data_IF_120042298758
#
_entry.id   IF_120042298758
#
_cell.length_a   1.000
_cell.length_b   1.000
_cell.length_c   1.000
_cell.angle_alpha   90.00
_cell.angle_beta   90.00
_cell.angle_gamma   90.00
#
_symmetry.space_group_name_H-M   'P 1'
#
loop_
_entity.id
_entity.type
_entity.pdbx_description
1 polymer ?
#
# COMPACT_ATOMS: atom_id res chain seq x y z
N UNK A 1 -0.72 -20.38 -10.17
CA UNK A 1 -0.44 -19.00 -10.64
C UNK A 1 0.94 -18.43 -9.90
N UNK A 2 1.38 -17.85 -10.54
CA UNK A 2 2.78 -17.43 -10.02
C UNK A 2 2.83 -15.83 -9.26
N UNK A 3 3.34 -15.62 -8.34
CA UNK A 3 3.25 -14.58 -7.33
C UNK A 3 4.51 -13.60 -7.82
N UNK A 4 4.12 -12.08 -8.37
CA UNK A 4 4.73 -11.00 -8.09
C UNK A 4 4.98 -10.11 -7.34
N UNK A 5 6.24 -10.28 -6.65
CA UNK A 5 6.45 -9.34 -5.43
C UNK A 5 7.02 -7.95 -6.05
N UNK A 6 6.39 -6.86 -5.73
CA UNK A 6 6.93 -5.59 -6.30
C UNK A 6 7.22 -4.25 -5.02
N UNK A 7 8.49 -4.61 -4.96
CA UNK A 7 9.13 -3.79 -3.81
C UNK A 7 9.86 -2.30 -3.99
N UNK A 8 8.43 -1.52 -3.82
CA UNK A 8 9.42 0.22 -3.78
C UNK A 8 10.76 0.62 -2.64
N UNK A 9 11.42 1.11 -2.96
CA UNK A 9 12.81 1.02 -1.74
C UNK A 9 13.60 2.80 -1.77
N UNK A 10 13.71 3.41 -0.20
CA UNK A 10 14.47 4.36 -0.76
C UNK A 10 16.19 4.37 -0.86
N UNK A 11 16.57 2.94 -0.76
CA UNK A 11 17.39 2.66 -0.46
C UNK A 11 18.18 1.79 1.08
N UNK A 12 16.36 1.82 2.31
CA UNK A 12 16.83 1.04 3.24
C UNK A 12 17.22 -0.29 3.42
N UNK A 13 18.41 -0.88 3.21
CA UNK A 13 19.23 -2.12 3.26
C UNK A 13 19.15 -2.93 4.21
N UNK A 14 18.98 -2.67 5.35
CA UNK A 14 18.64 -3.82 6.55
C UNK A 14 17.37 -4.01 6.76
N UNK A 15 15.99 -3.50 6.42
CA UNK A 15 14.76 -3.73 6.21
C UNK A 15 14.42 -4.68 5.06
N UNK A 16 14.77 -4.00 3.73
CA UNK A 16 15.07 -5.10 2.68
C UNK A 16 15.53 -6.01 2.49
N UNK A 17 16.62 -5.93 3.35
CA UNK A 17 17.58 -7.42 3.47
C UNK A 17 16.13 -8.72 4.05
N UNK A 18 15.88 -7.90 5.40
CA UNK A 18 14.67 -8.75 6.45
C UNK A 18 13.60 -9.25 5.34
N UNK A 19 13.30 -8.30 4.32
CA UNK A 19 12.33 -8.94 4.07
C UNK A 19 12.50 -9.93 2.74
N UNK A 20 14.08 -10.04 1.95
CA UNK A 20 14.32 -10.96 1.10
C UNK A 20 14.77 -12.27 2.04
N UNK A 21 15.09 -12.24 2.97
CA UNK A 21 15.09 -13.19 3.97
C UNK A 21 14.06 -14.16 4.47
N UNK A 22 12.95 -13.14 4.51
CA UNK A 22 11.74 -13.75 5.07
C UNK A 22 11.11 -14.34 3.68
N UNK A 23 11.13 -13.84 2.55
CA UNK A 23 10.92 -14.82 1.63
C UNK A 23 11.55 -16.07 1.12
N UNK A 24 12.97 -16.03 1.56
CA UNK A 24 14.33 -16.98 0.94
C UNK A 24 13.04 -18.52 1.14
N UNK A 25 13.29 -19.70 0.54
CA UNK A 25 12.90 -20.98 0.53
C UNK A 25 11.29 -20.61 0.73
N UNK A 26 10.66 -19.53 1.21
CA UNK A 26 9.27 -19.88 0.82
C UNK A 26 8.92 -19.22 -1.11
N UNK A 27 9.52 -18.92 -1.71
CA UNK A 27 9.27 -18.57 -3.22
C UNK A 27 8.72 -20.00 -3.87
N UNK A 28 7.99 -20.36 -4.95
CA UNK A 28 7.56 -21.23 -5.29
C UNK A 28 8.20 -21.13 -7.06
N UNK A 29 8.30 -22.13 -7.79
CA UNK A 29 8.68 -21.98 -9.17
C UNK A 29 7.56 -20.93 -9.60
N UNK A 30 8.48 -19.93 -10.45
CA UNK A 30 7.68 -18.85 -11.54
C UNK A 30 7.30 -17.71 -10.50
N UNK A 31 7.42 -17.60 -9.37
CA UNK A 31 7.68 -16.33 -8.09
C UNK A 31 8.77 -15.69 -8.42
N UNK A 32 8.05 -14.45 -8.35
CA UNK A 32 9.57 -13.33 -8.69
C UNK A 32 9.10 -12.15 -7.52
N UNK A 33 10.29 -11.53 -7.57
CA UNK A 33 10.91 -10.53 -6.21
C UNK A 33 11.06 -8.77 -7.87
N UNK A 34 10.52 -8.24 -7.84
CA UNK A 34 11.02 -7.00 -8.26
C UNK A 34 11.22 -5.73 -6.86
N UNK A 35 13.03 -5.34 -7.03
CA UNK A 35 12.86 -4.40 -6.48
C UNK A 35 13.26 -2.95 -7.03
N UNK A 36 12.60 -2.03 -6.82
CA UNK A 36 12.70 -0.65 -7.63
C UNK A 36 13.02 0.31 -6.95
N UNK A 37 14.44 0.32 -7.16
CA UNK A 37 15.24 1.19 -5.87
C UNK A 37 14.96 2.75 -6.62
N UNK A 38 14.24 3.69 -5.87
CA UNK A 38 14.05 4.74 -5.61
C UNK A 38 15.36 6.58 -4.91
N UNK A 39 16.52 5.20 -5.04
CA UNK A 39 17.66 6.25 -4.19
C UNK A 39 18.52 4.26 -4.30
N UNK A 40 19.73 4.86 -3.54
CA UNK A 40 20.97 3.94 -3.48
C UNK A 40 20.75 2.38 -4.65
N UNK A 41 20.67 2.87 -6.03
CA UNK A 41 20.66 2.07 -7.06
C UNK A 41 21.34 0.79 -7.11
N UNK A 42 23.12 1.27 -6.86
CA UNK A 42 23.68 0.22 -6.47
C UNK A 42 23.86 -0.43 -5.94
N UNK A 43 23.72 0.22 -4.26
CA UNK A 43 23.21 -0.86 -3.49
C UNK A 43 22.06 -1.99 -3.17
N UNK A 44 21.21 -1.62 -3.57
CA UNK A 44 19.65 -1.82 -3.86
C UNK A 44 20.01 -3.14 -5.36
N UNK A 45 20.78 -3.04 -6.40
CA UNK A 45 21.16 -4.28 -7.20
C UNK A 45 22.14 -5.08 -6.86
N UNK A 46 23.28 -4.64 -6.13
CA UNK A 46 24.06 -5.49 -5.57
C UNK A 46 23.41 -6.79 -4.26
N UNK A 47 22.47 -6.01 -3.65
CA UNK A 47 21.21 -7.10 -2.85
C UNK A 47 20.40 -8.10 -3.51
N UNK A 48 20.28 -7.69 -4.50
CA UNK A 48 19.62 -8.49 -5.56
C UNK A 48 20.34 -9.33 -5.99
N UNK A 49 21.71 -9.05 -6.70
CA UNK A 49 22.59 -10.35 -6.81
C UNK A 49 23.20 -11.03 -5.82
N UNK A 50 23.39 -10.55 -4.98
CA UNK A 50 23.48 -10.74 -3.56
C UNK A 50 22.39 -12.46 -3.23
N UNK A 51 21.00 -12.12 -3.29
CA UNK A 51 19.86 -12.95 -3.12
C UNK A 51 20.00 -14.10 -4.32
N UNK A 52 19.84 -13.53 -5.27
CA UNK A 52 19.88 -14.55 -6.61
C UNK A 52 20.81 -15.52 -6.71
N UNK A 53 21.99 -14.80 -5.88
CA UNK A 53 23.23 -16.40 -5.96
C UNK A 53 22.60 -17.24 -5.03
N UNK A 54 21.80 -16.87 -3.94
CA UNK A 54 21.25 -17.93 -2.72
C UNK A 54 20.13 -18.55 -3.62
N UNK A 55 19.50 -18.39 -4.64
CA UNK A 55 18.38 -18.96 -5.50
C UNK A 55 16.52 -18.22 -5.13
N UNK A 56 17.22 -16.71 -4.49
CA UNK A 56 15.64 -16.04 -4.35
C UNK A 56 15.58 -15.74 -5.95
N UNK A 57 14.53 -15.82 -6.64
CA UNK A 57 14.33 -15.21 -7.99
C UNK A 57 14.03 -13.61 -7.55
N UNK A 58 14.69 -12.60 -7.96
CA UNK A 58 15.11 -11.31 -7.54
C UNK A 58 15.52 -10.89 -8.76
N UNK A 59 14.91 -9.75 -9.05
CA UNK A 59 15.51 -8.41 -9.97
C UNK A 59 15.78 -7.30 -9.24
N UNK A 60 16.45 -6.53 -10.06
CA UNK A 60 16.46 -4.89 -9.30
C UNK A 60 16.13 -3.93 -11.02
N UNK A 61 15.21 -2.61 -10.66
CA UNK A 61 15.35 -2.19 -11.76
C UNK A 61 15.30 -0.83 -10.96
N UNK A 62 15.18 0.36 -11.48
CA UNK A 62 14.86 1.81 -11.13
C UNK A 62 13.92 2.89 -11.35
N UNK A 63 13.58 3.34 -10.71
CA UNK A 63 12.60 4.56 -11.02
C UNK A 63 12.42 6.40 -10.09
N UNK A 64 11.57 7.20 -10.96
CA UNK A 64 11.83 8.26 -10.11
C UNK A 64 11.13 7.91 -8.80
N UNK A 65 11.43 9.39 -8.15
CA UNK A 65 10.35 9.25 -6.66
C UNK A 65 8.73 9.01 -7.05
N UNK A 66 8.35 8.27 -5.82
CA UNK A 66 6.60 8.23 -5.86
C UNK A 66 6.31 6.49 -5.51
N UNK A 67 6.03 5.83 -4.36
CA UNK A 67 5.27 5.22 -4.58
C UNK A 67 4.20 4.54 -5.31
N UNK A 68 3.34 4.74 -5.85
CA UNK A 68 2.65 4.37 -6.89
C UNK A 68 3.51 4.35 -8.93
N UNK A 69 4.57 5.33 -9.11
CA UNK A 69 4.97 5.35 -9.91
C UNK A 69 6.04 3.73 -10.16
N UNK A 70 7.30 3.72 -8.58
CA UNK A 70 7.80 2.50 -8.65
C UNK A 70 6.67 1.55 -8.22
N UNK A 71 5.65 1.35 -7.90
CA UNK A 71 5.03 0.11 -7.92
C UNK A 71 4.51 -0.56 -9.61
N UNK A 72 4.14 0.87 -10.40
CA UNK A 72 3.67 0.52 -11.62
C UNK A 72 4.74 0.38 -12.54
N UNK A 73 6.50 0.85 -12.27
CA UNK A 73 7.72 0.66 -12.95
C UNK A 73 8.03 -1.24 -12.49
N UNK A 74 7.64 -1.54 -11.35
CA UNK A 74 8.14 -2.97 -10.49
C UNK A 74 7.07 -3.56 -11.67
N UNK A 75 6.05 -3.65 -11.73
CA UNK A 75 5.05 -4.75 -12.69
C UNK A 75 5.50 -4.99 -13.70
N UNK A 76 5.51 -3.44 -14.62
CA UNK A 76 6.07 -3.79 -15.81
C UNK A 76 7.39 -4.34 -15.95
N UNK A 77 8.22 -4.65 -15.27
CA UNK A 77 9.57 -5.54 -15.10
C UNK A 77 9.77 -6.50 -14.73
N UNK A 78 8.99 -7.19 -13.93
CA UNK A 78 7.73 -8.88 -13.75
C UNK A 78 8.21 -9.58 -14.64
N UNK A 79 9.18 -10.41 -15.04
CA UNK A 79 8.80 -11.54 -16.17
C UNK A 79 7.45 -11.70 -17.16
N UNK A 80 7.34 -11.96 -18.32
CA UNK A 80 5.93 -11.78 -18.92
C UNK A 80 5.13 -13.30 -18.58
N UNK A 81 3.85 -12.79 -18.79
CA UNK A 81 3.11 -13.46 -18.32
C UNK A 81 2.18 -13.61 -17.71
N UNK A 82 1.08 -14.48 -17.15
CA UNK A 82 0.15 -13.90 -16.17
C UNK A 82 0.50 -14.06 -15.36
N UNK A 83 0.05 -13.50 -13.75
CA UNK A 83 0.88 -13.31 -12.30
C UNK A 83 -0.31 -12.72 -11.28
N UNK A 84 0.28 -13.05 -10.30
CA UNK A 84 -0.94 -11.87 -9.48
C UNK A 84 0.14 -11.41 -8.83
N UNK A 85 -0.24 -10.13 -9.01
CA UNK A 85 0.71 -8.87 -7.95
C UNK A 85 0.76 -8.72 -6.60
N UNK A 86 1.25 -8.56 -5.58
CA UNK A 86 1.30 -7.64 -4.64
C UNK A 86 2.33 -6.76 -4.34
N UNK A 87 2.26 -6.03 -3.01
CA UNK A 87 3.26 -4.84 -3.12
C UNK A 87 3.59 -4.65 -1.54
N UNK A 88 4.08 -5.04 -1.49
CA UNK A 88 5.00 -5.32 0.13
C UNK A 88 5.88 -4.07 0.10
N UNK A 89 5.93 -3.10 1.20
CA UNK A 89 6.97 -2.02 1.70
C UNK A 89 8.37 -2.49 2.12
N UNK A 90 9.49 -1.84 1.78
CA UNK A 90 10.52 -2.29 2.05
C UNK A 90 11.06 -3.18 3.66
N UNK A 91 9.93 -3.26 4.38
CA UNK A 91 9.86 -3.39 5.97
C UNK A 91 8.96 -4.41 6.52
N UNK A 92 8.66 -4.86 4.77
CA UNK A 92 7.42 -5.75 5.17
C UNK A 92 8.39 -7.44 5.33
N UNK A 93 8.00 -8.20 6.14
CA UNK A 93 8.50 -9.87 5.98
C UNK A 93 7.04 -10.40 6.20
N UNK A 94 7.59 -12.01 5.46
CA UNK A 94 6.67 -12.80 5.72
C UNK A 94 6.60 -14.04 6.24
N UNK A 95 6.20 -14.07 7.55
CA UNK A 95 6.19 -15.13 8.49
C UNK A 95 6.20 -16.69 7.14
N UNK A 96 6.48 -17.51 8.25
CA UNK A 96 6.77 -18.99 7.49
C UNK A 96 5.28 -19.52 7.23
N UNK A 97 5.41 -20.10 5.63
CA UNK A 97 3.88 -20.36 5.42
C UNK A 97 2.65 -19.27 5.03
N UNK A 98 3.10 -18.52 5.09
CA UNK A 98 2.50 -16.91 4.86
C UNK A 98 2.18 -17.28 2.98
N UNK A 99 3.20 -17.51 2.34
CA UNK A 99 3.42 -17.60 0.71
C UNK A 99 2.53 -18.35 0.20
N UNK A 100 2.52 -19.70 0.87
CA UNK A 100 2.21 -21.06 0.53
C UNK A 100 0.71 -20.67 0.80
N UNK A 101 -0.04 -19.96 1.74
CA UNK A 101 -1.50 -19.40 1.95
C UNK A 101 -1.74 -18.77 1.00
N UNK A 102 -1.11 -17.98 0.13
CA UNK A 102 -1.09 -16.99 -0.53
C UNK A 102 -1.41 -17.74 -2.27
N UNK A 103 -0.58 -18.51 -2.30
CA UNK A 103 -0.44 -19.49 -3.62
C UNK A 103 -2.00 -20.43 -3.22
N UNK A 104 -2.30 -20.98 -2.02
CA UNK A 104 -3.68 -22.27 -2.19
C UNK A 104 -4.43 -20.80 -2.25
N UNK A 105 -4.71 -19.48 -2.31
CA UNK A 105 -5.71 -18.54 -2.76
C UNK A 105 -6.26 -18.53 -3.87
N UNK A 106 -4.77 -18.04 -4.89
CA UNK A 106 -4.57 -17.45 -6.40
C UNK A 106 -4.46 -18.64 -7.41
N UNK A 107 -4.41 -19.90 -6.66
CA UNK A 107 -4.60 -21.36 -8.15
C UNK A 107 -5.71 -21.60 -8.01
N UNK A 108 -7.24 -20.90 -7.67
CA UNK A 108 -8.23 -20.88 -8.41
C UNK A 108 -8.11 -19.98 -9.74
N UNK A 109 -8.52 -20.50 -10.61
CA UNK A 109 -8.73 -19.91 -11.95
C UNK A 109 -9.73 -18.58 -11.94
N UNK A 110 -10.50 -18.68 -11.01
CA UNK A 110 -11.65 -17.62 -10.83
C UNK A 110 -10.82 -16.59 -10.09
N UNK A 111 -9.79 -16.82 -9.16
CA UNK A 111 -9.47 -15.72 -8.52
C UNK A 111 -8.62 -14.32 -9.34
N UNK A 112 -9.16 -12.97 -9.00
CA UNK A 112 -9.19 -12.09 -9.64
C UNK A 112 -8.24 -10.82 -8.93
N UNK A 113 -8.92 -10.90 -7.29
CA UNK A 113 -7.92 -9.67 -6.69
C UNK A 113 -8.55 -10.58 -5.21
N UNK A 114 -8.07 -9.84 -3.67
CA UNK A 114 -8.01 -10.29 -2.96
C UNK A 114 -7.32 -9.22 -1.88
N UNK A 115 -7.88 -9.32 -0.80
CA UNK A 115 -7.35 -8.49 0.29
C UNK A 115 -6.18 -9.43 1.85
N UNK A 116 -5.07 -9.28 1.89
CA UNK A 116 -4.81 -10.06 3.56
C UNK A 116 -4.49 -8.44 4.23
N UNK A 117 -4.45 -8.84 5.79
CA UNK A 117 -4.12 -8.06 6.75
C UNK A 117 -2.45 -7.88 7.04
N UNK A 118 -1.98 -6.59 7.46
CA UNK A 118 -0.57 -6.48 7.85
C UNK A 118 -0.59 -6.50 9.46
N UNK A 119 0.31 -6.61 10.27
CA UNK A 119 0.61 -6.74 11.52
C UNK A 119 1.90 -5.84 11.70
N UNK A 120 1.91 -5.27 13.13
CA UNK A 120 3.26 -4.31 13.50
C UNK A 120 3.10 -4.96 15.21
N UNK A 121 4.03 -4.42 15.25
CA UNK A 121 4.12 -4.65 17.06
C UNK A 121 2.93 -4.36 17.98
N UNK A 122 1.64 -3.72 17.16
CA UNK A 122 0.78 -3.08 18.36
C UNK A 122 -0.47 -4.41 18.23
N UNK A 123 -0.59 -5.33 17.08
CA UNK A 123 -1.56 -6.01 16.63
C UNK A 123 -1.99 -6.33 14.91
N UNK A 124 -3.11 -5.72 14.74
CA UNK A 124 -3.47 -6.21 13.07
C UNK A 124 -3.91 -5.13 12.91
N UNK A 125 -3.25 -3.79 11.83
CA UNK A 125 -3.42 -2.85 11.38
C UNK A 125 -4.39 -2.34 10.66
N UNK A 126 -5.27 -3.44 10.27
CA UNK A 126 -6.99 -3.52 9.79
C UNK A 126 -7.52 -4.60 10.70
N UNK A 127 -8.97 -4.47 10.34
CA UNK A 127 -9.45 -5.58 10.25
C UNK A 127 -10.36 -5.50 8.76
N UNK A 128 -10.13 -7.20 8.73
CA UNK A 128 -10.39 -7.94 7.72
C UNK A 128 -12.40 -8.19 7.84
N UNK A 129 -12.82 -7.60 6.74
CA UNK A 129 -14.41 -8.60 6.67
C UNK A 129 -14.03 -10.15 7.05
N UNK A 130 -15.48 -10.78 7.20
CA UNK A 130 -15.10 -12.12 7.14
C UNK A 130 -15.16 -12.27 5.98
N UNK A 131 -14.55 -13.79 5.45
CA UNK A 131 -14.39 -14.43 4.00
C UNK A 131 -15.96 -14.51 3.47
N UNK A 132 -15.67 -14.34 2.16
CA UNK A 132 -16.98 -14.26 1.59
C UNK A 132 -17.72 -12.92 1.41
N UNK A 133 -17.93 -11.98 2.38
CA UNK A 133 -18.53 -10.76 2.54
C UNK A 133 -17.91 -9.85 1.22
N UNK A 134 -19.16 -9.55 0.57
CA UNK A 134 -18.70 -8.94 -0.98
C UNK A 134 -18.28 -7.04 -0.74
N UNK A 135 -16.96 -7.21 -1.42
CA UNK A 135 -16.22 -6.27 -1.22
C UNK A 135 -17.04 -4.67 -2.18
N UNK A 136 -17.00 -3.38 -1.07
CA UNK A 136 -17.70 -2.54 -1.21
C UNK A 136 -16.26 -1.16 -0.99
N UNK A 137 -17.36 0.54 -1.33
CA UNK A 137 -16.35 1.47 -1.33
C UNK A 137 -16.43 1.70 0.18
N UNK A 138 -17.23 1.32 1.21
CA UNK A 138 -17.26 1.39 2.99
C UNK A 138 -16.17 0.39 3.25
N UNK A 139 -15.79 -0.88 2.82
CA UNK A 139 -14.95 -2.16 3.63
C UNK A 139 -13.68 -2.43 2.56
N UNK A 140 -13.61 -1.54 1.17
CA UNK A 140 -12.28 -1.39 0.59
C UNK A 140 -11.14 -0.91 1.48
N UNK A 141 -11.66 0.02 2.62
CA UNK A 141 -10.37 0.48 3.26
C UNK A 141 -9.60 -0.34 4.34
N UNK A 142 -10.35 -1.24 4.79
CA UNK A 142 -10.03 -2.43 5.49
C UNK A 142 -8.31 -3.01 4.93
N UNK A 143 -8.44 -3.04 3.00
CA UNK A 143 -7.10 -3.48 2.99
C UNK A 143 -5.90 -1.95 2.56
N UNK A 144 -4.93 -2.59 3.04
CA UNK A 144 -3.77 -1.11 2.57
C UNK A 144 -2.77 -1.90 1.65
N UNK A 145 -2.08 -1.09 0.84
CA UNK A 145 -1.60 -1.17 -0.20
C UNK A 145 -0.65 -2.84 -0.30
N UNK A 146 0.01 -2.92 0.58
CA UNK A 146 1.04 -4.46 0.63
C UNK A 146 0.34 -5.59 1.12
N UNK A 147 -0.93 -5.25 1.51
CA UNK A 147 -2.16 -6.58 1.53
C UNK A 147 -3.23 -6.64 0.22
N UNK A 148 -2.82 -5.97 -0.47
CA UNK A 148 -3.80 -6.17 -2.19
C UNK A 148 -2.87 -7.34 -2.75
N UNK A 149 -3.53 -8.42 -3.27
CA UNK A 149 -3.39 -9.18 -4.21
C UNK A 149 -3.93 -8.96 -5.55
N UNK A 150 -3.88 -8.76 -6.72
CA UNK A 150 -4.26 -8.85 -7.86
C UNK A 150 -4.08 -9.06 -9.22
N UNK A 151 -4.93 -9.99 -10.01
CA UNK A 151 -4.26 -10.29 -11.50
C UNK A 151 -3.37 -9.51 -12.03
N UNK A 152 -2.27 -9.75 -12.55
CA UNK A 152 -1.63 -8.66 -13.75
C UNK A 152 -2.28 -7.96 -14.71
N UNK A 153 -3.47 -9.12 -15.12
CA UNK A 153 -4.34 -8.69 -16.19
C UNK A 153 -5.01 -7.67 -15.79
N UNK A 154 -5.61 -7.67 -14.75
CA UNK A 154 -6.90 -6.80 -13.89
C UNK A 154 -5.80 -5.01 -13.62
N UNK A 155 -4.59 -5.41 -12.76
CA UNK A 155 -4.27 -4.47 -13.08
C UNK A 155 -3.66 -3.42 -13.83
N UNK A 156 -3.23 -4.24 -15.41
CA UNK A 156 -3.07 -2.95 -16.59
C UNK A 156 -4.30 -3.01 -16.90
N UNK A 157 -5.22 -3.62 -16.80
CA UNK A 157 -6.78 -3.29 -17.61
C UNK A 157 -7.22 -2.01 -16.62
N UNK A 158 -6.80 -1.44 -15.66
CA UNK A 158 -7.52 -0.52 -14.47
C UNK A 158 -6.51 0.40 -14.81
N UNK A 159 -5.28 0.21 -15.53
CA UNK A 159 -4.14 1.32 -15.60
C UNK A 159 -3.14 1.36 -14.23
N UNK A 160 -2.68 0.38 -13.58
CA UNK A 160 -2.27 0.48 -12.64
C UNK A 160 -2.35 1.20 -11.74
N UNK A 161 -1.60 1.96 -10.27
CA UNK A 161 -1.60 2.43 -9.19
C UNK A 161 -1.53 4.53 -10.16
N UNK A 162 -2.52 5.04 -9.68
CA UNK A 162 -2.58 6.48 -10.05
C UNK A 162 -1.26 6.97 -9.41
N UNK A 163 -0.45 7.89 -10.22
CA UNK A 163 0.95 8.20 -9.74
C UNK A 163 0.79 9.54 -9.18
N UNK A 164 -0.36 10.08 -9.49
CA UNK A 164 -0.65 11.08 -8.89
C UNK A 164 -1.03 11.08 -7.44
N UNK A 165 -0.87 9.47 -6.86
CA UNK A 165 -1.49 9.70 -5.81
C UNK A 165 -0.33 8.46 -4.44
N UNK A 166 -0.59 8.51 -3.32
CA UNK A 166 0.62 8.01 -2.67
C UNK A 166 1.71 8.54 -2.22
N UNK A 167 2.53 7.98 -1.23
CA UNK A 167 3.87 8.63 -0.53
C UNK A 167 4.78 9.23 -1.47
N UNK A 168 5.61 10.12 -1.81
CA UNK A 168 6.63 10.41 -2.79
C UNK A 168 5.81 11.14 -3.96
N UNK A 169 4.70 11.08 -4.03
CA UNK A 169 3.94 11.58 -5.50
C UNK A 169 4.17 12.93 -5.83
N UNK A 170 4.01 13.98 -7.11
CA UNK A 170 4.59 15.06 -7.23
C UNK A 170 3.30 15.93 -6.45
N UNK A 171 2.29 15.54 -6.33
CA UNK A 171 1.13 15.82 -5.81
C UNK A 171 0.99 16.25 -4.26
N UNK A 172 -0.11 16.89 -3.75
CA UNK A 172 -0.20 16.84 -1.94
C UNK A 172 -1.32 15.29 -2.00
N UNK A 173 -1.21 14.37 -2.32
CA UNK A 173 -2.54 13.27 -2.32
C UNK A 173 -1.16 12.36 -1.42
N UNK A 174 -0.75 12.54 -0.59
CA UNK A 174 0.14 11.39 -0.38
C UNK A 174 -0.41 9.99 -0.25
N UNK A 175 -1.70 9.49 0.15
CA UNK A 175 -1.68 8.37 0.10
C UNK A 175 -3.37 7.92 0.21
N UNK A 176 -4.01 7.15 -0.13
CA UNK A 176 -4.90 5.80 -0.62
C UNK A 176 -4.78 5.42 -1.75
N UNK A 177 -3.76 5.39 -2.48
CA UNK A 177 -3.08 4.72 -3.63
C UNK A 177 -3.98 3.62 -3.92
N UNK A 178 -3.53 2.58 -3.33
CA UNK A 178 -3.85 0.98 -3.05
C UNK A 178 -5.69 1.13 -2.55
N UNK A 179 -6.57 1.88 -1.87
CA UNK A 179 -7.87 2.07 -1.98
C UNK A 179 -8.36 2.36 -3.35
N UNK A 180 -7.95 3.76 -3.86
CA UNK A 180 -8.05 4.45 -5.58
C UNK A 180 -8.06 3.19 -6.44
N UNK A 181 -6.78 2.46 -6.48
CA UNK A 181 -6.48 0.72 -7.43
C UNK A 181 -8.06 0.13 -7.16
N UNK A 182 -8.20 -0.58 -6.03
CA UNK A 182 -9.29 -1.27 -6.10
C UNK A 182 -10.84 -0.76 -6.22
N UNK A 183 -10.99 0.68 -5.85
CA UNK A 183 -11.98 1.19 -6.14
C UNK A 183 -12.21 1.29 -7.86
N UNK A 184 -11.27 1.50 -9.01
CA UNK A 184 -11.14 1.70 -9.85
C UNK A 184 -11.30 0.47 -10.57
N UNK A 185 -10.72 -0.82 -10.04
CA UNK A 185 -10.91 -2.23 -10.02
C UNK A 185 -12.46 -2.63 -10.04
N UNK A 186 -13.04 -2.59 -9.08
CA UNK A 186 -14.55 -2.52 -8.54
C UNK A 186 -15.43 -1.74 -9.75
N UNK A 187 -15.49 -0.46 -10.07
CA UNK A 187 -15.86 0.41 -11.28
C UNK A 187 -15.72 -0.11 -12.57
N UNK A 188 -14.51 -0.68 -13.01
CA UNK A 188 -13.86 -1.33 -14.39
C UNK A 188 -14.88 -3.13 -14.54
N UNK A 189 -14.48 -3.63 -13.53
CA UNK A 189 -15.03 -5.03 -13.09
C UNK A 189 -16.14 -5.23 -11.78
N UNK A 190 -17.18 -5.24 -12.33
CA UNK A 190 -18.07 -5.31 -11.50
C UNK A 190 -18.73 -6.42 -10.59
N UNK A 191 -17.95 -7.31 -11.49
CA UNK A 191 -17.56 -8.63 -10.71
C UNK A 191 -16.85 -8.90 -9.66
N UNK A 192 -16.19 -7.93 -9.47
CA UNK A 192 -15.41 -7.90 -8.55
C UNK A 192 -15.72 -7.99 -6.91
N UNK A 193 -17.00 -7.25 -7.01
CA UNK A 193 -17.70 -6.88 -5.43
C UNK A 193 -17.59 -8.22 -5.23
N UNK A 194 -18.57 -9.46 -5.63
CA UNK A 194 -18.42 -10.48 -5.11
C UNK A 194 -17.58 -11.42 -5.45
N UNK A 195 -16.67 -11.55 -6.24
CA UNK A 195 -15.26 -12.03 -6.45
C UNK A 195 -13.83 -11.84 -5.69
N UNK A 196 -14.30 -10.52 -5.21
CA UNK A 196 -12.72 -10.28 -4.22
C UNK A 196 -12.56 -11.33 -2.94
N UNK A 197 -11.57 -11.59 -2.52
CA UNK A 197 -11.37 -12.39 -1.64
C UNK A 197 -10.65 -12.15 -0.63
N UNK A 198 -11.25 -12.12 0.56
CA UNK A 198 -10.66 -11.46 2.41
C UNK A 198 -9.81 -12.97 2.30
N UNK A 199 -8.59 -12.61 2.53
CA UNK A 199 -7.44 -14.11 2.77
C UNK A 199 -7.01 -13.73 4.29
N UNK A 200 -7.05 -14.95 4.96
CA UNK A 200 -6.45 -15.22 6.41
C UNK A 200 -5.00 -14.95 6.36
N UNK A 201 -4.04 -14.49 5.51
CA UNK A 201 -2.75 -14.80 5.78
C UNK A 201 -2.75 -12.99 6.12
N UNK A 202 -1.47 -13.21 6.57
CA UNK A 202 -1.23 -11.89 7.60
C UNK A 202 0.24 -11.45 6.93
N UNK A 203 1.20 -10.10 7.09
CA UNK A 203 2.16 -10.65 6.90
C UNK A 203 2.66 -9.53 7.57
N UNK A 204 3.94 -9.68 8.43
CA UNK A 204 4.50 -8.45 9.56
C UNK A 204 5.38 -6.95 8.48
N UNK A 205 4.90 -6.49 9.21
CA UNK A 205 5.40 -4.72 9.42
C UNK A 205 6.47 -4.36 10.36
N UNK A 206 7.87 -4.30 9.64
CA UNK A 206 8.98 -4.32 10.98
C UNK A 206 8.49 -2.38 10.83
N UNK A 207 8.87 -2.10 12.27
CA UNK A 207 8.58 -0.30 12.45
C UNK A 207 7.69 0.29 12.32
N UNK A 208 7.64 1.50 12.82
CA UNK A 208 6.54 2.37 13.70
C UNK A 208 5.46 2.97 12.61
N UNK A 209 4.58 2.56 13.09
CA UNK A 209 2.86 3.25 12.76
C UNK A 209 3.07 4.62 13.38
N UNK A 210 2.08 5.11 12.40
CA UNK A 210 2.14 6.40 11.95
C UNK A 210 2.32 7.51 13.09
N UNK A 211 3.44 8.35 13.53
CA UNK A 211 3.60 9.50 14.42
C UNK A 211 4.79 8.77 15.26
N UNK A 212 5.38 7.73 15.64
CA UNK A 212 6.26 6.94 16.46
C UNK A 212 7.78 7.80 15.90
N UNK A 213 8.49 8.19 16.75
CA UNK A 213 9.76 8.86 16.86
C UNK A 213 9.83 10.11 15.90
N UNK A 214 8.77 10.92 15.59
CA UNK A 214 8.30 12.30 15.14
C UNK A 214 8.09 12.93 16.41
N UNK A 215 8.28 14.16 15.81
CA UNK A 215 8.35 15.53 16.32
C UNK A 215 7.01 16.05 16.23
N UNK A 216 6.24 16.84 17.05
CA UNK A 216 4.68 16.98 16.98
C UNK A 216 4.62 17.87 15.75
N UNK A 217 5.16 18.56 15.06
CA UNK A 217 5.73 18.94 13.58
C UNK A 217 5.31 18.25 12.79
N UNK A 218 6.25 17.53 12.66
CA UNK A 218 6.45 16.28 11.52
C UNK A 218 5.22 15.61 11.62
N UNK A 219 4.99 14.94 12.54
CA UNK A 219 3.41 14.35 13.22
C UNK A 219 2.16 14.77 12.14
N UNK A 220 2.10 16.43 13.08
CA UNK A 220 1.11 17.14 12.16
C UNK A 220 0.79 17.42 11.05
N UNK A 221 2.16 17.50 10.65
CA UNK A 221 2.28 17.66 8.65
C UNK A 221 1.72 16.11 8.02
N UNK A 222 2.32 15.13 8.54
CA UNK A 222 2.19 13.64 8.21
C UNK A 222 0.67 13.97 8.00
N UNK A 223 -0.33 13.88 9.31
CA UNK A 223 -1.80 13.23 9.61
C UNK A 223 -2.31 14.53 8.55
N UNK A 224 -1.52 15.53 8.42
CA UNK A 224 -2.54 16.49 7.25
C UNK A 224 -1.96 15.81 6.07
N UNK A 225 -0.99 15.30 5.53
CA UNK A 225 -0.87 14.44 4.53
C UNK A 225 -1.69 13.55 3.97
N UNK A 226 -2.33 12.94 4.90
CA UNK A 226 -2.40 11.56 4.76
C UNK A 226 -4.05 11.59 4.84
N UNK A 227 -4.11 12.94 5.48
CA UNK A 227 -5.99 13.56 5.17
C UNK A 227 -6.71 13.88 4.06
N UNK A 228 -5.36 14.73 3.54
CA UNK A 228 -5.29 14.95 1.80
C UNK A 228 -5.45 14.01 1.32
N UNK A 229 -4.75 12.85 1.09
CA UNK A 229 -5.22 11.70 0.09
C UNK A 229 -6.52 10.74 0.74
N UNK A 230 -6.91 10.45 1.52
CA UNK A 230 -7.99 9.92 1.81
C UNK A 230 -9.34 10.72 1.74
N UNK A 231 -9.08 11.72 1.69
CA UNK A 231 -10.50 13.13 1.36
C UNK A 231 -10.01 13.33 -0.24
N UNK A 232 -9.37 13.17 -0.96
CA UNK A 232 -9.19 12.61 -1.87
C UNK A 232 -10.29 11.95 -2.82
N UNK A 233 -9.52 10.49 -2.57
CA UNK A 233 -10.43 9.09 -2.43
C UNK A 233 -11.81 9.32 -2.43
N UNK A 234 -12.66 10.07 -1.06
CA UNK A 234 -13.33 9.93 -1.22
C UNK A 234 -14.32 10.84 -2.45
N UNK A 235 -13.47 12.27 -2.50
CA UNK A 235 -14.19 12.96 -3.73
C UNK A 235 -14.40 12.48 -4.73
N UNK A 236 -12.74 11.60 -5.56
CA UNK A 236 -13.05 11.27 -6.87
C UNK A 236 -13.96 9.94 -6.66
N UNK A 237 -14.31 8.99 -5.82
CA UNK A 237 -15.07 7.98 -6.14
C UNK A 237 -16.56 8.01 -5.53
N UNK A 238 -17.18 9.26 -5.95
CA UNK A 238 -18.49 9.58 -5.45
C UNK A 238 -19.13 9.06 -4.39
N UNK A 239 -18.47 8.87 -3.23
CA UNK A 239 -19.10 8.97 -2.06
C UNK A 239 -19.82 10.34 -1.89
N UNK A 240 -20.95 10.18 -1.13
CA UNK A 240 -22.12 10.99 -0.82
C UNK A 240 -21.68 11.92 -0.02
N UNK A 241 -22.26 13.13 -0.62
CA UNK A 241 -21.57 14.43 0.38
C UNK A 241 -21.30 14.50 1.66
N UNK A 242 -22.50 14.22 2.67
CA UNK A 242 -23.17 13.92 3.70
C UNK A 242 -21.99 12.86 4.56
N UNK A 243 -21.72 11.82 3.48
CA UNK A 243 -20.50 10.86 4.20
C UNK A 243 -19.28 12.02 3.86
N UNK A 244 -18.54 12.45 3.23
CA UNK A 244 -17.38 13.16 2.64
C UNK A 244 -17.37 14.73 3.81
N UNK A 245 -18.61 15.34 4.14
CA UNK A 245 -18.33 16.22 5.35
C UNK A 245 -18.63 15.13 6.57
N UNK A 246 -19.58 14.15 7.34
CA UNK A 246 -19.35 13.86 8.23
C UNK A 246 -17.67 13.09 8.21
N UNK A 247 -16.92 12.37 7.33
CA UNK A 247 -15.73 11.97 7.69
C UNK A 247 -14.54 13.01 8.12
N UNK A 248 -14.85 14.24 7.07
CA UNK A 248 -14.25 15.74 7.68
C UNK A 248 -14.45 15.82 8.59
N UNK A 249 -14.90 16.12 9.37
CA UNK A 249 -15.49 17.01 10.69
C UNK A 249 -15.17 15.17 11.74
N UNK A 250 -15.13 14.19 11.26
CA UNK A 250 -14.75 13.19 12.11
C UNK A 250 -13.46 13.62 12.75
N UNK A 251 -12.58 13.79 11.13
CA UNK A 251 -11.57 14.06 11.04
C UNK A 251 -10.41 14.90 12.41
N UNK A 252 -11.25 15.99 13.46
CA UNK A 252 -11.33 16.63 15.14
C UNK A 252 -11.23 15.88 15.87
N UNK A 253 -12.04 14.41 15.96
CA UNK A 253 -11.85 13.41 16.97
C UNK A 253 -10.70 12.56 16.63
N UNK A 254 -10.09 12.82 15.79
CA UNK A 254 -8.75 12.36 15.41
C UNK A 254 -7.75 11.55 16.83
N UNK A 255 -7.33 12.72 17.59
CA UNK A 255 -6.70 12.18 18.46
C UNK A 255 -7.48 12.17 19.67
N UNK A 256 -8.69 11.67 19.91
CA UNK A 256 -9.60 10.95 20.77
C UNK A 256 -10.05 9.43 20.47
N UNK A 257 -9.83 9.16 19.10
CA UNK A 257 -10.04 8.06 18.68
C UNK A 257 -8.77 7.26 18.76
N UNK A 258 -7.46 7.48 18.59
CA UNK A 258 -6.22 7.36 18.49
C UNK A 258 -5.72 7.19 19.38
N UNK A 259 -4.06 5.91 20.29
CA UNK A 259 -3.65 6.44 21.30
C UNK A 259 -2.58 6.80 21.39
N UNK A 260 -1.72 7.41 22.13
CA UNK A 260 -0.60 8.23 22.63
C UNK A 260 0.59 7.58 20.91
N UNK A 261 1.00 8.55 20.64
CA UNK A 261 1.58 9.84 21.13
C UNK A 261 0.47 10.95 20.01
N UNK A 262 -0.77 9.94 19.40
CA UNK A 262 -1.44 11.14 19.13
C UNK A 262 -2.28 12.06 19.88
N UNK A 263 -2.16 13.12 20.13
CA UNK A 263 -3.21 14.41 20.78
C UNK A 263 -4.42 14.80 20.35
N UNK A 264 -5.30 15.55 21.42
CA UNK A 264 -6.23 16.28 21.07
C UNK A 264 -6.14 17.41 19.70
N UNK A 265 -5.03 17.84 19.46
CA UNK A 265 -4.31 18.83 18.46
C UNK A 265 -4.07 18.44 17.37
N UNK A 266 -3.72 16.98 17.27
CA UNK A 266 -3.48 16.35 16.03
C UNK A 266 -5.17 15.97 15.11
N UNK A 267 -5.94 16.16 15.94
CA UNK A 267 -7.55 16.22 15.24
C UNK A 267 -7.27 17.07 14.13
N UNK A 268 -6.78 18.59 14.35
CA UNK A 268 -7.06 19.94 13.14
C UNK A 268 -6.31 19.65 12.47
N UNK A 269 -4.65 19.10 11.72
CA UNK A 269 -4.58 18.87 11.02
C UNK A 269 -4.81 17.71 10.19
N UNK A 270 -5.54 16.13 10.66
CA UNK A 270 -6.39 15.65 9.55
C UNK A 270 -7.63 16.41 9.60
N UNK A 271 -8.57 16.91 10.31
CA UNK A 271 -9.39 17.69 9.35
C UNK A 271 -9.14 18.72 8.33
N UNK A 272 -8.06 19.42 8.41
CA UNK A 272 -7.83 20.58 7.68
C UNK A 272 -7.34 19.85 6.51
N UNK A 273 -6.35 18.41 6.16
CA UNK A 273 -6.09 17.02 5.38
C UNK A 273 -7.70 17.07 4.63
N UNK A 274 -8.08 16.47 4.98
CA UNK A 274 -9.54 15.27 4.42
C UNK A 274 -10.24 16.80 4.04
N UNK A 275 -10.63 18.41 4.60
CA UNK A 275 -11.14 19.40 3.85
C UNK A 275 -10.27 19.46 2.84
N UNK A 276 -9.19 19.78 2.60
CA UNK A 276 -8.36 19.72 1.56
C UNK A 276 -8.41 18.76 0.46
N UNK A 277 -8.57 17.71 0.72
CA UNK A 277 -8.50 16.38 -0.36
C UNK A 277 -9.79 16.69 -1.05
N UNK A 278 -11.11 16.79 -0.08
CA UNK A 278 -12.16 16.84 -0.47
C UNK A 278 -12.39 17.91 -1.03
N UNK A 279 -12.10 18.65 -1.36
CA UNK A 279 -12.03 20.06 -2.07
C UNK A 279 -11.08 20.40 -3.19
N UNK A 280 -10.14 19.06 -3.72
CA UNK A 280 -8.78 19.08 -4.30
C UNK A 280 -8.14 20.29 -4.24
N UNK A 281 -7.94 20.52 -3.52
CA UNK A 281 -6.87 22.46 -2.82
C UNK A 281 -5.95 22.33 -1.93
N UNK A 282 -4.98 22.76 -1.76
CA UNK A 282 -4.74 23.01 -0.47
C UNK A 282 -4.74 24.60 0.14
N UNK A 283 -4.45 24.69 1.23
CA UNK A 283 -4.68 25.96 2.05
C UNK A 283 -2.80 26.03 2.72
N UNK A 284 -2.94 27.23 2.00
CA UNK A 284 -1.16 27.64 2.49
C UNK A 284 -0.18 27.02 2.14
N UNK A 285 1.28 27.17 2.48
CA UNK A 285 2.45 26.56 1.56
C UNK A 285 3.02 25.61 1.65
N UNK A 286 1.99 24.33 2.25
CA UNK A 286 2.67 23.23 2.58
C UNK A 286 2.36 22.71 1.52
N UNK A 287 3.16 22.90 0.27
CA UNK A 287 2.94 21.99 -0.99
C UNK A 287 3.36 20.45 -0.93
N UNK A 288 4.17 20.10 0.01
CA UNK A 288 4.56 18.31 0.33
C UNK A 288 5.17 18.35 1.62
N UNK A 289 5.08 17.36 1.72
CA UNK A 289 5.56 16.47 3.15
C UNK A 289 6.94 15.39 2.18
N UNK A 290 7.78 16.18 2.21
CA UNK A 290 9.35 15.19 2.02
C UNK A 290 8.88 14.25 3.15
N UNK A 291 8.85 13.08 2.59
CA UNK A 291 9.33 11.84 3.84
C UNK A 291 10.65 11.59 3.76
N UNK A 292 11.73 12.39 3.68
CA UNK A 292 13.00 12.05 4.12
C UNK A 292 12.80 11.82 5.60
N UNK A 293 12.76 10.52 5.82
CA UNK A 293 14.27 9.67 6.52
C UNK A 293 13.49 8.36 6.43
#
# INVERSE_FOLDING_TARGET
MNIGFVVTTLGRLDPLRALLTSLEGQLQPGDHVVLVAQGAQDEVSALAVEFAERGVAVTATSSGRGASLGRNTGVAALPAGEAVVTFPNDNTTYPAGTVEALHAAVDDPSFRAGGFTSWDERGPKTTLPEPGTPLDKYNVWSVIEMGILMRRSLFDAVGGFDENMGPGSATPWQVAEGTDLLLRAMALEPGLVRDFRWLPAAVHVDGISTGFGLSDAERRRKLRAYGRGTGRAFATHGYPLWWRAAFTVAGLLYGVRNPKPITLLDGWPMFLGRLEGALGRTFGQSRMVSTTR
#
